data_IF_817510219664
#
_entry.id   IF_817510219664
#
_cell.length_a   1.000
_cell.length_b   1.000
_cell.length_c   1.000
_cell.angle_alpha   90.00
_cell.angle_beta   90.00
_cell.angle_gamma   90.00
#
_symmetry.space_group_name_H-M   'P 1'
#
loop_
_entity.id
_entity.type
_entity.pdbx_description
1 polymer ?
#
# COMPACT_ATOMS: atom_id res chain seq x y z
N UNK A 1 0.59 -5.78 12.92
CA UNK A 1 1.41 -6.98 12.67
C UNK A 1 3.18 -6.66 12.42
N UNK A 2 2.86 -5.06 12.63
CA UNK A 2 4.75 -4.95 12.61
C UNK A 2 4.99 -5.31 14.57
N UNK A 3 4.75 -5.80 15.21
CA UNK A 3 5.01 -6.40 16.40
C UNK A 3 4.90 -7.81 16.55
N UNK A 4 4.06 -9.03 15.26
CA UNK A 4 4.14 -9.72 15.86
C UNK A 4 2.86 -10.30 15.51
N UNK A 5 2.85 -11.10 17.29
CA UNK A 5 0.94 -11.09 17.56
C UNK A 5 0.78 -9.87 17.63
N UNK A 6 -1.22 -9.94 17.49
CA UNK A 6 -2.14 -8.79 17.88
C UNK A 6 -3.43 -9.82 17.42
N UNK A 7 -4.52 -8.69 17.87
CA UNK A 7 -5.90 -9.41 18.04
C UNK A 7 -6.73 -8.58 17.14
N UNK A 8 -7.49 -8.59 16.53
CA UNK A 8 -8.61 -7.77 15.92
C UNK A 8 -8.59 -6.69 16.08
N UNK A 9 -9.35 -6.55 17.36
CA UNK A 9 -9.43 -5.19 18.09
C UNK A 9 -8.12 -4.39 17.56
N UNK A 10 -7.07 -4.98 17.81
CA UNK A 10 -5.48 -4.34 17.80
C UNK A 10 -5.32 -3.75 16.06
N UNK A 11 -5.72 -4.39 15.10
CA UNK A 11 -5.84 -4.17 14.22
C UNK A 11 -6.76 -2.97 13.73
N UNK A 12 -8.35 -2.95 14.55
CA UNK A 12 -8.82 -2.11 14.04
C UNK A 12 -8.64 -0.82 14.27
N UNK A 13 -8.13 -0.43 15.77
CA UNK A 13 -7.43 0.56 16.58
C UNK A 13 -6.90 0.90 15.25
N UNK A 14 -5.43 0.42 15.09
CA UNK A 14 -4.11 0.78 14.42
C UNK A 14 -4.89 1.20 13.10
N UNK A 15 -5.90 0.62 12.15
CA UNK A 15 -6.25 1.33 10.88
C UNK A 15 -7.41 2.40 11.12
N UNK A 16 -8.19 2.59 12.47
CA UNK A 16 -9.09 3.55 12.65
C UNK A 16 -8.26 4.53 13.04
N UNK A 17 -6.58 4.66 13.72
CA UNK A 17 -5.81 5.75 14.28
C UNK A 17 -5.29 6.24 12.98
N UNK A 18 -5.14 5.59 11.83
CA UNK A 18 -4.69 6.20 10.47
C UNK A 18 -5.91 6.88 9.41
N UNK A 19 -7.10 6.54 10.46
CA UNK A 19 -8.58 7.45 9.46
C UNK A 19 -8.17 6.57 8.04
N UNK A 20 -7.82 5.13 8.02
CA UNK A 20 -7.87 4.64 6.69
C UNK A 20 -9.13 5.07 5.77
N UNK A 21 -10.50 5.22 6.58
CA UNK A 21 -11.60 5.29 5.50
C UNK A 21 -11.13 6.49 4.75
N UNK A 22 -10.78 7.50 5.31
CA UNK A 22 -10.55 8.71 4.47
C UNK A 22 -9.84 8.60 3.19
N UNK A 23 -8.96 7.66 2.99
CA UNK A 23 -8.19 7.91 1.75
C UNK A 23 -8.04 6.09 1.07
N UNK A 24 -8.81 5.23 1.64
CA UNK A 24 -8.76 4.02 1.36
C UNK A 24 -10.18 3.47 1.17
N UNK A 25 -10.48 2.52 0.41
CA UNK A 25 -11.67 1.92 0.53
C UNK A 25 -12.33 0.83 1.70
N UNK A 26 -11.17 0.37 2.54
CA UNK A 26 -10.90 0.12 3.83
C UNK A 26 -12.18 0.34 4.77
N UNK A 27 -13.34 -0.41 5.08
CA UNK A 27 -14.46 0.29 5.91
C UNK A 27 -13.80 -0.69 7.27
N UNK A 28 -13.74 -0.40 8.64
CA UNK A 28 -13.23 -1.09 9.52
C UNK A 28 -14.39 -2.17 9.81
N UNK A 29 -15.15 -2.68 9.40
CA UNK A 29 -16.38 -3.62 9.57
C UNK A 29 -15.84 -4.60 8.68
N UNK A 30 -15.15 -4.35 7.70
CA UNK A 30 -14.34 -5.45 7.00
C UNK A 30 -13.06 -6.22 7.45
N UNK A 31 -12.98 -5.52 8.63
CA UNK A 31 -11.02 -5.80 9.18
C UNK A 31 -11.40 -7.69 9.69
N UNK A 32 -12.64 -7.70 10.60
CA UNK A 32 -13.17 -9.15 11.04
C UNK A 32 -13.36 -9.73 9.83
N UNK A 33 -14.07 -9.77 9.28
CA UNK A 33 -13.80 -10.77 7.71
C UNK A 33 -12.93 -11.18 7.02
N UNK A 34 -12.03 -10.15 6.92
CA UNK A 34 -10.65 -9.95 6.00
C UNK A 34 -9.85 -11.28 7.14
N UNK A 35 -9.63 -10.84 8.57
CA UNK A 35 -8.95 -11.57 9.03
C UNK A 35 -9.56 -13.50 8.75
N UNK A 36 -11.01 -13.55 9.11
CA UNK A 36 -11.48 -14.46 9.05
C UNK A 36 -11.03 -15.58 7.33
N UNK A 37 -10.95 -14.63 6.73
CA UNK A 37 -10.20 -15.13 5.15
C UNK A 37 -9.02 -15.47 5.10
N UNK A 38 -8.02 -14.35 5.22
CA UNK A 38 -6.69 -14.84 5.83
C UNK A 38 -6.17 -16.03 6.38
N UNK A 39 -7.20 -16.23 7.58
CA UNK A 39 -6.94 -17.82 8.38
C UNK A 39 -7.26 -18.86 7.37
N UNK A 40 -8.60 -18.93 6.76
CA UNK A 40 -9.11 -19.96 6.03
C UNK A 40 -8.26 -20.11 4.41
N UNK A 41 -7.09 -18.98 4.22
CA UNK A 41 -5.82 -19.14 3.56
C UNK A 41 -4.63 -19.39 3.89
N UNK A 42 -4.62 -19.94 5.01
CA UNK A 42 -3.59 -20.13 6.43
C UNK A 42 -2.28 -19.09 6.14
N UNK A 43 -2.81 -17.98 6.02
CA UNK A 43 -1.71 -16.52 5.53
C UNK A 43 -1.58 -16.30 7.08
N UNK A 44 -3.15 -16.23 8.16
CA UNK A 44 -2.48 -16.00 9.75
C UNK A 44 -2.66 -17.31 10.20
N UNK A 45 -2.43 -17.53 11.52
CA UNK A 45 -3.01 -18.42 12.71
C UNK A 45 -3.69 -17.70 13.86
N UNK A 46 -4.46 -18.58 14.07
CA UNK A 46 -5.31 -18.06 15.47
C UNK A 46 -4.82 -19.35 16.74
N UNK A 47 -4.50 -18.23 17.54
CA UNK A 47 -4.30 -18.99 18.80
C UNK A 47 -5.03 -18.22 20.27
N UNK A 48 -5.94 -19.04 20.70
CA UNK A 48 -6.73 -18.62 22.02
C UNK A 48 -5.74 -18.18 22.78
N UNK A 49 -5.71 -16.85 23.53
CA UNK A 49 -4.93 -16.30 24.21
C UNK A 49 -5.12 -16.90 25.78
N UNK A 50 -3.85 -18.16 26.02
CA UNK A 50 -4.43 -18.59 27.46
C UNK A 50 -4.44 -17.97 28.59
N UNK A 51 -4.69 -16.57 28.42
CA UNK A 51 -4.66 -16.18 30.19
C UNK A 51 -6.41 -16.08 30.15
N UNK A 52 -6.59 -17.25 30.73
CA UNK A 52 -8.02 -17.57 31.43
C UNK A 52 -8.24 -17.22 33.08
N UNK A 53 -7.65 -15.76 33.34
CA UNK A 53 -7.71 -15.46 34.56
C UNK A 53 -8.17 -13.43 34.65
N UNK A 54 -7.84 -13.26 33.35
CA UNK A 54 -8.76 -11.82 33.49
C UNK A 54 -10.19 -12.15 32.88
N UNK A 55 -11.24 -11.81 33.63
CA UNK A 55 -12.37 -11.16 33.72
C UNK A 55 -12.99 -10.31 31.99
N UNK A 56 -12.68 -11.30 30.88
CA UNK A 56 -13.40 -10.84 30.05
C UNK A 56 -13.35 -11.41 28.54
N UNK A 57 -14.41 -11.69 27.96
CA UNK A 57 -14.42 -12.76 27.17
C UNK A 57 -13.01 -13.15 26.09
N UNK A 58 -13.15 -14.08 25.54
CA UNK A 58 -11.31 -14.75 25.09
C UNK A 58 -11.20 -13.79 23.90
N UNK A 59 -9.59 -13.64 24.15
CA UNK A 59 -9.58 -12.66 22.55
C UNK A 59 -9.04 -13.53 21.89
N UNK A 60 -8.94 -13.76 20.15
CA UNK A 60 -8.47 -14.50 19.68
C UNK A 60 -7.08 -14.03 19.19
N UNK A 61 -5.99 -14.37 19.24
CA UNK A 61 -4.58 -13.50 19.01
C UNK A 61 -4.10 -14.17 17.11
N UNK A 62 -3.86 -13.38 16.28
CA UNK A 62 -2.99 -13.53 15.15
C UNK A 62 -1.82 -13.69 14.97
N UNK A 63 -1.09 -14.45 14.86
CA UNK A 63 -0.02 -14.18 14.22
C UNK A 63 0.23 -14.46 11.94
N UNK A 64 1.61 -14.13 11.83
CA UNK A 64 1.83 -14.68 10.24
C UNK A 64 2.24 -15.93 10.54
N UNK A 65 1.65 -16.69 9.78
CA UNK A 65 2.62 -17.82 9.18
C UNK A 65 3.39 -17.56 8.18
N UNK A 66 4.50 -18.41 7.59
CA UNK A 66 5.78 -18.31 6.28
C UNK A 66 4.96 -17.90 5.61
N UNK A 67 3.95 -18.61 4.84
CA UNK A 67 3.17 -18.20 3.78
C UNK A 67 2.53 -16.75 3.77
N UNK A 68 1.81 -16.48 4.82
CA UNK A 68 1.44 -14.92 4.97
C UNK A 68 2.13 -13.83 4.64
N UNK A 69 3.96 -14.33 5.43
CA UNK A 69 4.74 -13.16 5.50
C UNK A 69 5.19 -13.34 4.27
N UNK A 70 5.55 -14.62 3.59
CA UNK A 70 5.68 -14.52 1.60
C UNK A 70 4.31 -13.17 0.94
N UNK A 71 3.31 -13.72 1.14
CA UNK A 71 2.46 -12.90 0.30
C UNK A 71 2.72 -11.31 0.77
N UNK A 72 2.54 -11.28 1.69
CA UNK A 72 2.86 -9.75 2.65
C UNK A 72 3.84 -9.04 1.70
N UNK A 73 4.80 -9.96 1.59
CA UNK A 73 5.91 -8.87 0.53
C UNK A 73 6.05 -8.65 -0.80
N UNK A 74 5.55 -10.18 -1.09
CA UNK A 74 5.22 -9.48 -2.53
C UNK A 74 3.79 -9.06 -2.81
N UNK A 75 2.73 -8.47 -2.04
CA UNK A 75 1.79 -7.70 -1.92
C UNK A 75 2.40 -5.97 -1.81
N UNK A 76 3.27 -6.09 -1.18
CA UNK A 76 4.10 -4.97 -0.42
C UNK A 76 5.33 -4.10 -1.59
N UNK A 77 5.72 -4.89 -2.47
CA UNK A 77 6.33 -4.44 -3.80
C UNK A 77 5.40 -4.36 -4.59
N UNK A 78 4.47 -5.10 -5.10
CA UNK A 78 3.74 -4.55 -6.00
C UNK A 78 2.66 -2.96 -5.56
N UNK A 79 2.45 -3.21 -4.41
CA UNK A 79 2.00 -1.76 -3.81
C UNK A 79 2.77 -0.76 -4.25
N UNK A 80 4.21 -1.20 -4.12
CA UNK A 80 4.82 0.01 -4.14
C UNK A 80 5.40 0.76 -5.80
N UNK A 81 5.27 -0.30 -6.37
CA UNK A 81 5.46 0.02 -7.78
C UNK A 81 3.30 0.17 -8.46
N UNK A 82 2.77 0.24 -8.01
CA UNK A 82 1.45 0.19 -8.12
C UNK A 82 1.53 2.34 -9.32
N UNK A 83 0.50 2.01 -10.36
CA UNK A 83 -0.08 3.38 -10.04
C UNK A 83 -1.35 3.63 -9.36
N UNK A 84 -1.96 2.92 -9.12
CA UNK A 84 -2.80 3.18 -7.92
C UNK A 84 -2.40 4.17 -6.82
N UNK A 85 -2.98 4.78 -6.68
CA UNK A 85 -2.72 5.62 -5.48
C UNK A 85 -2.92 5.34 -4.05
N UNK A 86 -4.22 4.30 -3.87
CA UNK A 86 -4.41 4.03 -2.49
C UNK A 86 -3.33 2.55 -2.00
N UNK A 87 -2.82 1.97 -3.62
CA UNK A 87 -2.00 0.58 -3.31
C UNK A 87 -0.79 1.51 -2.43
N UNK A 88 -0.21 2.30 -3.52
CA UNK A 88 0.72 2.95 -3.14
C UNK A 88 1.18 3.62 -2.19
N UNK A 89 -0.14 4.41 -1.09
CA UNK A 89 0.31 4.77 0.01
C UNK A 89 0.38 3.83 0.95
N UNK A 90 -0.31 2.67 0.73
CA UNK A 90 -0.47 1.13 1.77
C UNK A 90 1.27 0.74 1.17
N UNK A 91 1.27 0.82 0.40
CA UNK A 91 3.05 0.55 0.38
C UNK A 91 3.77 1.54 0.91
N UNK A 92 3.80 2.28 0.65
CA UNK A 92 4.46 3.79 1.54
C UNK A 92 4.37 3.54 2.94
N UNK A 93 3.38 3.27 3.47
CA UNK A 93 3.04 3.29 4.82
C UNK A 93 3.83 1.94 5.77
N UNK A 94 4.02 0.77 4.49
CA UNK A 94 4.87 -0.34 5.12
C UNK A 94 6.21 -0.40 4.94
N UNK A 95 6.16 0.71 3.63
CA UNK A 95 7.94 0.51 3.34
C UNK A 95 9.45 0.02 3.83
N UNK A 96 8.88 0.36 5.35
CA UNK A 96 10.07 0.11 5.93
C UNK A 96 10.80 -1.79 6.44
N UNK A 97 9.62 -2.38 5.95
CA UNK A 97 9.54 -4.14 5.74
C UNK A 97 10.19 -4.50 4.92
N UNK A 98 10.63 -3.59 3.99
CA UNK A 98 11.50 -4.40 2.92
C UNK A 98 13.37 -3.49 3.11
N UNK A 99 14.01 -4.10 2.79
CA UNK A 99 15.71 -3.01 2.85
C UNK A 99 15.44 -2.07 1.71
N UNK A 100 16.15 -0.68 2.49
CA UNK A 100 15.81 0.75 1.58
C UNK A 100 16.19 0.81 0.10
N UNK A 101 17.14 -0.35 -0.19
CA UNK A 101 17.91 -0.40 -1.21
C UNK A 101 17.18 -0.64 -2.49
N UNK A 102 16.23 -1.89 -1.91
CA UNK A 102 14.85 -2.80 -2.74
C UNK A 102 13.93 -1.83 -2.61
N UNK A 103 13.40 -1.10 -1.88
CA UNK A 103 12.65 0.25 -2.06
C UNK A 103 12.57 0.86 -3.07
N UNK A 104 14.27 1.29 -3.17
CA UNK A 104 14.53 2.70 -4.26
C UNK A 104 14.33 1.98 -5.77
N UNK A 105 15.17 0.75 -5.53
CA UNK A 105 14.75 -0.05 -7.01
C UNK A 105 13.66 -0.24 -7.21
N UNK A 106 12.24 -0.78 -6.33
CA UNK A 106 10.86 -0.53 -6.81
C UNK A 106 10.08 0.55 -7.32
N UNK A 107 10.43 1.86 -7.00
CA UNK A 107 10.24 2.52 -7.00
C UNK A 107 10.94 3.43 -8.55
N UNK A 108 12.21 2.87 -8.64
CA UNK A 108 12.54 3.34 -9.85
C UNK A 108 11.53 2.43 -11.14
N UNK A 109 11.43 1.02 -10.94
CA UNK A 109 10.74 0.23 -11.52
C UNK A 109 9.11 1.19 -11.93
N UNK A 110 8.66 1.71 -11.04
CA UNK A 110 7.49 2.32 -11.10
C UNK A 110 7.50 4.20 -11.32
N UNK A 111 8.77 4.84 -11.63
CA UNK A 111 8.95 5.71 -12.04
C UNK A 111 9.22 5.73 -13.78
N UNK A 112 9.63 4.51 -14.37
CA UNK A 112 9.89 3.72 -15.67
C UNK A 112 8.48 3.71 -16.37
N UNK A 113 7.60 2.87 -15.67
CA UNK A 113 6.24 2.62 -15.64
C UNK A 113 5.21 3.62 -15.95
N UNK A 114 5.53 4.88 -15.34
CA UNK A 114 4.91 6.54 -15.42
C UNK A 114 5.09 6.99 -16.41
N UNK A 115 6.71 7.00 -16.88
CA UNK A 115 7.00 7.97 -18.15
C UNK A 115 7.00 7.12 -19.39
N UNK A 116 6.32 5.89 -19.48
CA UNK A 116 5.65 5.04 -20.15
C UNK A 116 4.09 5.56 -20.89
N UNK A 117 3.51 5.80 -19.78
CA UNK A 117 2.05 5.89 -19.88
C UNK A 117 1.74 7.44 -19.91
N UNK A 118 3.46 8.48 -19.42
CA UNK A 118 3.02 10.04 -19.46
C UNK A 118 3.71 10.05 -21.43
N UNK A 119 4.51 8.98 -21.76
CA UNK A 119 4.66 9.83 -23.14
C UNK A 119 3.57 9.19 -24.00
N UNK A 120 3.05 7.96 -23.82
CA UNK A 120 1.46 7.48 -24.44
C UNK A 120 0.98 9.07 -24.68
N UNK A 121 0.38 9.26 -23.21
CA UNK A 121 -0.80 10.25 -23.17
C UNK A 121 -0.39 11.06 -24.19
N UNK A 122 0.84 11.92 -24.24
CA UNK A 122 1.42 13.19 -24.89
C UNK A 122 1.11 12.79 -26.33
N UNK A 123 0.87 11.40 -26.56
CA UNK A 123 0.65 11.19 -28.23
C UNK A 123 -0.76 11.90 -28.38
N UNK A 124 -2.06 11.74 -27.64
CA UNK A 124 -3.38 11.61 -27.81
C UNK A 124 -3.26 13.36 -27.64
N UNK A 125 -4.57 13.09 -28.60
CA UNK A 125 -5.24 14.82 -28.74
C UNK A 125 -5.59 15.96 -27.52
N UNK A 126 -5.26 17.02 -27.20
CA UNK A 126 -5.33 17.78 -26.08
C UNK A 126 -6.52 18.57 -26.16
N UNK A 127 -6.82 19.18 -27.44
CA UNK A 127 -7.62 20.04 -27.84
C UNK A 127 -9.24 19.49 -28.63
N UNK A 128 -10.34 19.48 -28.42
CA UNK A 128 -11.62 19.51 -28.89
C UNK A 128 -11.33 19.66 -30.61
N UNK A 129 -11.58 18.39 -31.90
CA UNK A 129 -11.65 18.80 -32.44
C UNK A 129 -12.76 18.84 -32.94
N UNK A 130 -14.10 19.37 -33.76
CA UNK A 130 -15.34 19.35 -34.12
C UNK A 130 -16.25 18.40 -34.71
N UNK A 131 -14.99 17.60 -35.48
CA UNK A 131 -14.70 16.27 -36.60
C UNK A 131 -15.05 15.19 -35.69
N UNK A 132 -14.85 15.09 -34.16
CA UNK A 132 -14.26 13.86 -33.84
C UNK A 132 -15.45 14.37 -31.77
N UNK A 133 -16.44 14.66 -32.01
CA UNK A 133 -17.03 14.52 -30.44
C UNK A 133 -16.62 13.50 -29.61
N UNK A 134 -16.26 12.37 -30.14
CA UNK A 134 -16.25 11.57 -29.58
C UNK A 134 -15.01 11.34 -28.10
N UNK A 135 -13.85 12.31 -28.11
CA UNK A 135 -12.68 12.54 -27.42
C UNK A 135 -13.14 13.73 -26.31
N UNK A 136 -12.92 13.29 -25.40
CA UNK A 136 -12.69 14.05 -24.36
C UNK A 136 -11.32 14.52 -23.83
N UNK A 137 -11.04 15.87 -24.42
CA UNK A 137 -9.56 15.59 -24.84
C UNK A 137 -9.13 16.92 -23.15
N UNK A 138 -9.94 17.38 -22.39
CA UNK A 138 -9.69 17.42 -20.58
C UNK A 138 -9.43 16.19 -20.01
N UNK A 139 -10.37 15.02 -20.37
CA UNK A 139 -9.27 14.00 -19.53
C UNK A 139 -8.28 13.58 -20.26
N UNK A 140 -7.90 13.65 -21.24
CA UNK A 140 -6.25 13.40 -21.54
C UNK A 140 -5.23 14.42 -20.81
N UNK A 141 -6.00 15.77 -20.86
CA UNK A 141 -5.18 17.00 -19.77
C UNK A 141 -5.32 16.38 -17.77
N UNK A 142 -6.08 16.33 -17.96
CA UNK A 142 -6.56 15.79 -16.70
C UNK A 142 -5.33 14.36 -15.95
N UNK A 143 -5.18 13.33 -16.80
CA UNK A 143 -4.38 12.02 -16.52
C UNK A 143 -2.86 12.60 -16.93
N UNK A 144 -2.43 13.40 -17.88
CA UNK A 144 -1.69 14.00 -18.10
C UNK A 144 -0.91 14.59 -16.63
N UNK A 145 -1.84 15.70 -15.85
CA UNK A 145 -1.35 15.96 -14.90
C UNK A 145 -0.89 15.33 -13.77
N UNK A 146 -2.21 14.18 -14.02
CA UNK A 146 -1.85 13.48 -12.10
C UNK A 146 -0.71 12.67 -12.64
N UNK A 147 -0.11 12.06 -13.62
CA UNK A 147 1.27 11.36 -14.06
C UNK A 147 1.93 12.02 -13.64
N UNK A 148 2.32 13.57 -14.33
CA UNK A 148 3.33 14.34 -14.12
C UNK A 148 3.64 14.59 -12.63
N UNK A 149 2.65 14.83 -11.49
CA UNK A 149 2.77 14.71 -9.91
C UNK A 149 2.87 13.13 -9.50
N UNK A 150 2.26 12.37 -10.09
CA UNK A 150 3.02 10.94 -9.80
C UNK A 150 4.57 10.71 -9.97
N UNK A 151 4.90 11.02 -10.66
CA UNK A 151 6.25 10.98 -11.20
C UNK A 151 6.78 11.83 -9.80
N UNK A 152 6.63 13.46 -9.99
CA UNK A 152 7.10 14.00 -8.93
C UNK A 152 7.58 13.82 -7.92
N UNK A 153 6.49 13.17 -7.41
CA UNK A 153 5.98 12.96 -5.75
C UNK A 153 6.84 11.50 -5.45
N UNK A 154 6.89 10.84 -6.58
CA UNK A 154 7.78 10.05 -6.34
C UNK A 154 9.26 9.66 -5.86
N UNK A 155 9.38 11.02 -7.24
CA UNK A 155 11.58 11.24 -7.26
C UNK A 155 11.26 12.14 -5.92
N UNK A 156 10.39 12.56 -5.61
CA UNK A 156 10.31 13.09 -3.91
C UNK A 156 10.71 12.51 -2.94
N UNK A 157 10.31 11.18 -2.74
CA UNK A 157 10.13 10.06 -1.75
C UNK A 157 11.60 9.47 -2.22
N UNK A 158 11.85 8.72 -3.17
CA UNK A 158 13.29 8.67 -3.27
C UNK A 158 14.61 9.23 -3.25
N UNK A 159 14.28 10.65 -3.19
CA UNK A 159 15.05 11.27 -2.71
C UNK A 159 15.07 10.90 -1.27
N UNK A 160 14.09 11.51 -0.73
CA UNK A 160 14.14 11.11 1.07
C UNK A 160 14.87 9.70 1.33
N UNK A 161 14.52 8.70 0.72
CA UNK A 161 14.80 7.67 1.26
C UNK A 161 16.70 8.11 1.05
N UNK A 162 16.88 8.15 -0.03
CA UNK A 162 18.33 8.34 -0.23
C UNK A 162 19.35 9.32 0.48
N UNK A 163 18.94 10.13 0.97
CA UNK A 163 19.04 11.21 2.31
C UNK A 163 18.62 10.44 3.74
N UNK A 164 18.42 9.18 3.59
CA UNK A 164 17.95 8.71 4.82
C UNK A 164 17.25 9.73 6.25
N UNK A 165 15.94 10.00 5.48
CA UNK A 165 14.97 10.69 5.91
C UNK A 165 13.92 9.60 6.78
N UNK A 166 14.32 8.42 6.12
CA UNK A 166 13.35 7.02 7.27
C UNK A 166 14.22 6.35 7.47
N UNK A 167 14.04 5.84 9.02
CA UNK A 167 14.23 4.66 9.98
C UNK A 167 13.88 3.56 9.46
N UNK A 168 15.12 2.42 8.74
CA UNK A 168 14.54 0.97 7.91
C UNK A 168 15.28 0.08 9.36
N UNK A 169 14.14 -0.77 9.34
CA UNK A 169 14.30 -1.85 10.45
C UNK A 169 15.61 -2.35 10.10
N UNK A 170 15.88 -3.02 8.96
CA UNK A 170 17.09 -3.83 9.15
C UNK A 170 18.46 -2.64 8.97
N UNK A 171 18.47 -1.31 9.25
CA UNK A 171 19.39 -0.48 9.56
C UNK A 171 19.54 -0.22 10.53
N UNK A 172 19.15 -0.58 11.95
CA UNK A 172 19.25 -0.38 13.43
C UNK A 172 20.27 -1.30 13.75
N UNK A 173 21.78 -0.69 14.09
CA UNK A 173 22.91 -1.81 14.68
C UNK A 173 22.74 -1.39 15.93
#
# INVERSE_FOLDING_TARGET
MRQGITHGYGVYREITSWRAETWTSVKPGSIYHALEKFESQEMIQAEASGDSVKRGPARTEYTLTEQGKTEFISLLEAALKSNDFQLLAAGIAFMEMLPRQHVIALLEERLDSLKEIDTFLKTLPTKSIPSDPSKHPELVGMWIGYFEYAMAATHKLKHSLKAGNYLFKNESI
#
